data_IF_602584136339
#
_entry.id   IF_602584136339
#
_cell.length_a   1.000
_cell.length_b   1.000
_cell.length_c   1.000
_cell.angle_alpha   90.00
_cell.angle_beta   90.00
_cell.angle_gamma   90.00
#
_symmetry.space_group_name_H-M   'P 1'
#
loop_
_entity.id
_entity.type
_entity.pdbx_description
1 polymer ?
#
# COMPACT_ATOMS: atom_id res chain seq x y z
N UNK A 1 11.92 -18.46 1.87
CA UNK A 1 11.38 -19.47 2.70
C UNK A 1 10.20 -19.86 3.05
N UNK A 2 9.47 -19.34 2.61
CA UNK A 2 7.77 -19.61 2.88
C UNK A 2 7.06 -20.25 1.63
N UNK A 3 7.95 -19.99 0.65
CA UNK A 3 7.03 -19.94 -0.57
C UNK A 3 7.05 -21.22 -1.00
N UNK A 4 7.90 -21.90 -0.33
CA UNK A 4 8.95 -23.84 -0.75
C UNK A 4 7.37 -24.63 0.18
N UNK A 5 7.42 -23.97 1.52
CA UNK A 5 6.10 -25.19 2.22
C UNK A 5 4.42 -24.66 1.42
N UNK A 6 4.36 -23.40 1.58
CA UNK A 6 2.93 -23.36 0.71
C UNK A 6 2.56 -24.22 -0.75
N UNK A 7 3.82 -24.83 -1.41
CA UNK A 7 3.62 -25.22 -2.96
C UNK A 7 3.96 -26.71 -3.09
N UNK A 8 4.54 -27.10 -2.07
CA UNK A 8 3.98 -28.63 -2.09
C UNK A 8 3.75 -29.43 -0.70
N UNK A 9 3.02 -28.56 0.23
CA UNK A 9 2.44 -29.25 1.09
C UNK A 9 0.56 -28.47 1.74
N UNK A 10 0.60 -28.02 0.78
CA UNK A 10 -0.93 -27.29 1.34
C UNK A 10 -1.64 -27.80 0.00
N UNK A 11 -3.08 -28.15 0.35
CA UNK A 11 -3.83 -28.95 -0.47
C UNK A 11 -4.83 -27.48 -0.62
N UNK A 12 -4.77 -26.97 -2.08
CA UNK A 12 -5.64 -26.18 -2.96
C UNK A 12 -6.75 -25.52 -1.78
N UNK A 13 -7.65 -26.61 -1.53
CA UNK A 13 -9.00 -26.11 -0.77
C UNK A 13 -9.09 -25.32 0.60
N UNK A 14 -7.53 -25.42 1.76
CA UNK A 14 -7.02 -25.04 2.67
C UNK A 14 -6.58 -23.53 2.86
N UNK A 15 -5.73 -23.50 1.43
CA UNK A 15 -5.22 -22.22 0.95
C UNK A 15 -6.33 -21.21 0.97
N UNK A 16 -7.55 -21.76 -0.44
CA UNK A 16 -8.34 -21.15 -0.49
C UNK A 16 -9.25 -20.43 0.81
N UNK A 17 -9.83 -21.35 1.48
CA UNK A 17 -10.93 -21.20 2.78
C UNK A 17 -10.02 -20.46 4.11
N UNK A 18 -8.02 -20.17 3.83
CA UNK A 18 -8.20 -19.47 4.69
C UNK A 18 -7.42 -18.21 4.37
N UNK A 19 -7.30 -17.88 2.87
CA UNK A 19 -6.81 -16.70 2.37
C UNK A 19 -7.91 -15.76 2.25
N UNK A 20 -8.56 -15.58 2.65
CA UNK A 20 -10.12 -14.83 3.10
C UNK A 20 -10.01 -14.25 4.05
N UNK A 21 -10.01 -15.40 5.06
CA UNK A 21 -9.91 -14.75 6.47
C UNK A 21 -8.44 -13.94 6.55
N UNK A 22 -7.54 -14.86 6.57
CA UNK A 22 -5.83 -13.96 6.55
C UNK A 22 -6.25 -12.52 5.91
N UNK A 23 -6.95 -12.55 4.86
CA UNK A 23 -6.84 -11.40 4.21
C UNK A 23 -7.26 -10.41 4.87
N UNK A 24 -8.70 -10.99 5.54
CA UNK A 24 -9.04 -9.64 6.49
C UNK A 24 -8.77 -9.65 7.64
N UNK A 25 -7.97 -10.16 8.37
CA UNK A 25 -7.52 -10.27 9.60
C UNK A 25 -5.80 -9.45 9.39
N UNK A 26 -5.20 -9.48 8.15
CA UNK A 26 -3.77 -8.53 7.34
C UNK A 26 -4.31 -7.29 7.58
N UNK A 27 -5.63 -7.34 7.20
CA UNK A 27 -6.54 -5.48 6.80
C UNK A 27 -6.89 -5.01 8.30
N UNK A 28 -7.35 -5.94 9.16
CA UNK A 28 -7.87 -5.42 10.38
C UNK A 28 -6.65 -4.95 11.47
N UNK A 29 -5.15 -5.61 11.30
CA UNK A 29 -4.07 -5.73 11.58
C UNK A 29 -3.55 -4.55 11.25
N UNK A 30 -3.35 -4.00 10.18
CA UNK A 30 -2.71 -2.43 9.51
C UNK A 30 -3.60 -1.65 9.82
N UNK A 31 -5.10 -1.47 9.98
CA UNK A 31 -5.74 -0.73 10.74
C UNK A 31 -5.54 -0.19 11.72
N UNK A 32 -5.53 -1.25 12.61
CA UNK A 32 -5.25 -1.04 14.19
C UNK A 32 -4.07 0.06 14.29
N UNK A 33 -2.72 -0.83 13.20
CA UNK A 33 -1.81 -0.18 13.10
C UNK A 33 -1.65 1.36 12.86
N UNK A 34 -2.29 1.53 12.09
CA UNK A 34 -2.23 2.68 11.40
C UNK A 34 -3.33 4.08 12.54
N UNK A 35 -4.21 3.10 13.47
CA UNK A 35 -4.96 3.31 13.94
C UNK A 35 -4.32 4.22 15.20
N UNK A 36 -3.14 3.48 15.93
CA UNK A 36 -2.24 2.97 16.99
C UNK A 36 -1.16 4.18 16.73
N UNK A 37 -0.42 4.75 15.32
CA UNK A 37 0.11 5.35 14.85
C UNK A 37 -0.93 6.77 15.14
N UNK A 38 -1.68 7.00 14.49
CA UNK A 38 -2.50 7.73 14.59
C UNK A 38 -2.95 8.54 15.82
N UNK A 39 -3.38 7.68 16.95
CA UNK A 39 -3.47 7.66 18.13
C UNK A 39 -2.38 8.38 19.06
N UNK A 40 -1.08 7.58 18.81
CA UNK A 40 0.18 8.14 19.02
C UNK A 40 0.59 9.18 18.95
N UNK A 41 0.81 9.41 17.26
CA UNK A 41 1.23 11.04 16.60
C UNK A 41 -0.25 11.69 16.97
N UNK A 42 -0.57 12.36 17.81
CA UNK A 42 -1.24 12.91 18.51
C UNK A 42 -1.72 14.12 17.37
N UNK A 43 -2.85 13.85 16.30
CA UNK A 43 -2.82 14.62 15.55
C UNK A 43 -3.43 15.87 15.75
N UNK A 44 -3.54 16.57 17.33
CA UNK A 44 -3.71 17.77 17.97
C UNK A 44 -2.22 18.18 17.95
N UNK A 45 -1.36 17.93 18.38
CA UNK A 45 -0.35 18.26 18.52
C UNK A 45 0.61 18.50 16.97
N UNK A 46 -0.09 17.34 15.92
CA UNK A 46 0.59 17.77 14.33
C UNK A 46 -0.16 19.12 14.05
N UNK A 47 -1.30 19.17 14.58
CA UNK A 47 -2.22 20.50 13.93
C UNK A 47 -1.81 21.95 15.22
N UNK A 48 -1.40 21.56 16.34
CA UNK A 48 -0.98 22.70 16.95
C UNK A 48 1.19 23.03 16.34
N UNK A 49 1.48 22.28 16.22
CA UNK A 49 2.82 22.45 16.24
C UNK A 49 2.94 23.33 14.63
N UNK A 50 3.22 24.54 14.71
CA UNK A 50 3.82 25.60 13.52
C UNK A 50 2.34 25.81 12.62
N UNK A 51 1.16 25.61 12.93
CA UNK A 51 -0.22 25.74 11.59
C UNK A 51 -0.03 24.61 10.85
N UNK A 52 0.46 23.35 10.76
CA UNK A 52 0.49 22.50 9.86
C UNK A 52 1.30 22.26 9.24
N UNK A 53 2.47 23.23 8.71
CA UNK A 53 2.66 23.11 7.54
C UNK A 53 4.13 22.30 7.43
N UNK A 54 4.45 21.69 8.23
CA UNK A 54 5.23 20.28 8.05
C UNK A 54 4.57 19.36 7.75
N UNK A 55 3.28 18.91 8.07
CA UNK A 55 1.86 18.15 7.25
C UNK A 55 2.01 17.96 6.30
N UNK A 56 1.59 19.59 5.86
CA UNK A 56 0.98 19.79 4.14
C UNK A 56 2.27 19.37 3.10
N UNK A 57 3.73 20.31 3.77
CA UNK A 57 4.75 19.70 3.23
C UNK A 57 4.90 18.48 2.42
N UNK A 58 5.26 17.35 3.69
CA UNK A 58 4.90 15.76 4.02
C UNK A 58 4.24 15.35 2.75
N UNK A 59 2.73 15.92 3.02
CA UNK A 59 2.05 15.53 2.17
C UNK A 59 1.71 16.04 0.56
N UNK A 60 2.59 17.06 0.44
CA UNK A 60 2.44 17.96 -1.01
C UNK A 60 3.60 16.73 -1.61
N UNK A 61 4.81 16.49 -1.23
CA UNK A 61 5.84 16.11 -1.82
C UNK A 61 5.59 14.46 -1.93
N UNK A 62 4.39 13.81 -1.03
CA UNK A 62 3.84 12.63 -1.39
C UNK A 62 3.16 12.43 -2.71
N UNK A 63 2.35 13.90 -3.02
CA UNK A 63 1.46 13.50 -4.26
C UNK A 63 2.04 13.98 -5.44
N UNK A 64 3.42 14.58 -5.33
CA UNK A 64 4.08 14.85 -6.41
C UNK A 64 4.90 13.53 -6.33
N UNK A 65 5.26 13.05 -5.23
CA UNK A 65 5.60 11.60 -5.91
C UNK A 65 5.25 10.35 -6.72
N UNK A 66 3.51 10.50 -6.15
CA UNK A 66 2.81 9.03 -6.55
C UNK A 66 1.88 9.90 -8.02
N UNK A 67 2.19 11.29 -8.48
CA UNK A 67 1.90 11.93 -9.97
C UNK A 67 3.13 11.57 -10.81
N UNK A 68 4.22 11.63 -10.40
CA UNK A 68 5.61 11.26 -11.01
C UNK A 68 5.96 9.54 -11.07
N UNK A 69 5.01 9.14 -10.38
CA UNK A 69 5.52 7.23 -10.94
C UNK A 69 4.24 7.02 -11.31
N UNK A 70 3.30 7.38 -11.49
CA UNK A 70 1.77 7.95 -12.60
C UNK A 70 2.25 8.00 -13.89
N UNK A 71 2.73 9.33 -14.13
CA UNK A 71 3.30 9.64 -15.32
C UNK A 71 4.41 8.23 -15.70
N UNK A 72 5.45 7.96 -15.11
CA UNK A 72 6.33 7.37 -15.83
C UNK A 72 5.34 5.82 -16.09
N UNK A 73 4.37 5.44 -15.06
CA UNK A 73 3.60 3.76 -15.93
C UNK A 73 2.91 4.25 -16.76
N UNK A 74 2.81 5.57 -16.97
CA UNK A 74 1.65 6.15 -18.16
C UNK A 74 2.89 5.55 -19.80
N UNK A 75 3.97 6.46 -19.54
CA UNK A 75 5.03 6.10 -20.27
C UNK A 75 5.20 5.12 -20.95
N UNK A 76 5.43 4.12 -20.09
CA UNK A 76 5.90 2.96 -19.65
C UNK A 76 5.21 1.67 -20.24
N UNK A 77 3.71 1.46 -20.01
CA UNK A 77 3.08 0.78 -19.76
C UNK A 77 1.74 1.38 -20.69
N UNK A 78 1.62 2.81 -20.91
CA UNK A 78 0.60 2.91 -21.57
C UNK A 78 0.53 2.85 -22.94
N UNK A 79 1.53 2.67 -23.74
CA UNK A 79 1.81 2.46 -24.96
C UNK A 79 2.35 3.56 -25.82
N UNK A 80 2.94 4.34 -25.30
CA UNK A 80 3.45 5.69 -25.82
C UNK A 80 5.29 5.38 -26.13
N UNK A 81 5.66 5.01 -25.10
CA UNK A 81 7.43 4.73 -25.72
C UNK A 81 7.68 2.93 -25.98
N UNK A 82 6.71 2.06 -25.16
CA UNK A 82 6.81 0.82 -25.81
C UNK A 82 5.14 0.20 -26.26
N UNK A 83 5.07 -0.57 -26.94
CA UNK A 83 3.54 -0.95 -27.32
C UNK A 83 3.13 -1.45 -26.21
N UNK A 84 1.91 -1.58 -25.85
CA UNK A 84 1.49 -2.05 -24.32
C UNK A 84 1.23 -3.60 -24.40
N UNK A 85 1.73 -4.18 -23.41
CA UNK A 85 2.21 -5.63 -23.60
C UNK A 85 0.82 -5.99 -23.47
N UNK A 86 0.63 -6.95 -24.51
CA UNK A 86 -0.24 -7.96 -24.87
C UNK A 86 -0.36 -9.27 -23.62
N UNK A 87 -1.26 -8.84 -22.45
CA UNK A 87 -1.32 -9.83 -21.37
C UNK A 87 -2.34 -10.83 -22.09
N UNK A 88 -1.94 -11.65 -22.23
CA UNK A 88 -2.68 -13.05 -22.73
C UNK A 88 -2.62 -13.95 -21.69
#
# INVERSE_FOLDING_TARGET
>A
MASIVFSFVLDSATVSATKGTLGAARTLWFALAFTCIGLETRFTELVSMEGGRPAGAFLAAQAINVVWTLILAFLLFGGLLFAAPVIK
#
